data_IF_753759237378
#
_entry.id   IF_753759237378
#
_cell.length_a   1.000
_cell.length_b   1.000
_cell.length_c   1.000
_cell.angle_alpha   90.00
_cell.angle_beta   90.00
_cell.angle_gamma   90.00
#
_symmetry.space_group_name_H-M   'P 1'
#
loop_
_entity.id
_entity.type
_entity.pdbx_description
1 polymer ?
#
# COMPACT_ATOMS: atom_id res chain seq x y z
N UNK A 1 25.37 16.37 34.08
CA UNK A 1 23.57 15.80 33.44
C UNK A 1 24.06 15.12 32.57
N UNK A 2 23.71 13.63 32.52
CA UNK A 2 23.32 12.97 31.15
C UNK A 2 22.16 13.44 30.61
N UNK A 3 22.45 13.67 29.38
CA UNK A 3 21.15 13.36 28.47
C UNK A 3 19.77 12.19 28.53
N UNK A 4 18.82 11.88 28.98
CA UNK A 4 17.77 10.89 28.80
C UNK A 4 18.32 10.71 27.80
N UNK A 5 18.63 8.94 27.20
CA UNK A 5 18.05 8.55 26.44
C UNK A 5 16.95 8.54 26.09
N UNK A 6 16.30 9.10 24.48
CA UNK A 6 14.72 8.61 24.38
C UNK A 6 14.94 7.38 23.90
N UNK A 7 14.42 6.12 24.84
CA UNK A 7 14.15 4.88 24.45
C UNK A 7 12.98 5.36 23.65
N UNK A 8 12.91 5.26 22.38
CA UNK A 8 12.00 4.79 21.52
C UNK A 8 11.50 3.57 22.22
N UNK A 9 10.24 3.21 22.39
CA UNK A 9 9.84 2.39 22.77
C UNK A 9 9.38 1.35 21.33
N UNK A 10 9.63 -0.15 20.97
CA UNK A 10 9.20 -0.64 19.77
C UNK A 10 8.15 -0.29 19.23
N UNK A 11 7.07 0.00 19.62
CA UNK A 11 6.18 0.25 19.40
C UNK A 11 5.82 1.89 18.76
N UNK A 12 7.18 2.31 18.59
CA UNK A 12 7.20 3.56 17.79
C UNK A 12 7.71 3.43 16.20
N UNK A 13 8.49 1.93 16.05
CA UNK A 13 9.15 1.88 15.00
C UNK A 13 7.81 1.15 13.90
N UNK A 14 7.03 0.22 15.02
CA UNK A 14 5.88 -0.25 13.83
C UNK A 14 4.66 0.51 13.59
N UNK A 15 4.61 1.04 12.43
CA UNK A 15 3.79 1.89 11.72
C UNK A 15 3.65 1.22 10.47
N UNK A 16 2.90 0.15 10.14
CA UNK A 16 2.46 -0.14 9.01
C UNK A 16 1.45 0.59 7.99
N UNK A 17 1.64 0.14 6.52
CA UNK A 17 0.92 1.27 5.76
C UNK A 17 -0.19 0.06 5.63
N UNK A 18 -1.53 0.96 5.71
CA UNK A 18 -2.52 -0.08 5.30
C UNK A 18 -3.04 0.72 4.26
N UNK A 19 -3.60 -0.51 3.31
CA UNK A 19 -4.60 -0.16 1.65
C UNK A 19 -5.72 -0.13 1.79
N UNK A 20 -6.53 0.74 0.84
CA UNK A 20 -7.79 0.79 1.03
C UNK A 20 -8.19 0.79 -0.39
N UNK A 21 -9.55 0.04 -0.49
CA UNK A 21 -9.68 0.01 -1.99
C UNK A 21 -11.26 0.51 -2.25
N UNK A 22 -11.24 1.68 -3.51
CA UNK A 22 -12.93 1.79 -3.62
C UNK A 22 -12.79 2.04 -4.99
N UNK A 23 -14.00 1.45 -5.16
CA UNK A 23 -15.04 2.13 -6.63
C UNK A 23 -14.97 3.35 -6.74
N UNK A 24 -14.72 4.46 -7.62
CA UNK A 24 -14.75 5.66 -8.17
C UNK A 24 -15.55 6.31 -9.03
N UNK A 25 -16.60 6.47 -9.60
CA UNK A 25 -17.29 7.00 -10.51
C UNK A 25 -16.88 8.23 -10.78
N UNK A 26 -16.37 8.39 -11.90
CA UNK A 26 -15.81 9.91 -12.66
C UNK A 26 -15.89 10.07 -14.26
N UNK A 27 -16.92 11.02 -14.76
CA UNK A 27 -17.40 11.37 -16.01
C UNK A 27 -17.81 10.37 -16.70
N UNK A 28 -19.14 9.43 -16.05
CA UNK A 28 -19.22 8.51 -16.49
C UNK A 28 -18.70 7.09 -16.57
N UNK A 29 -17.54 6.74 -15.87
CA UNK A 29 -16.77 6.20 -15.85
C UNK A 29 -16.10 5.32 -14.65
N UNK A 30 -16.36 4.10 -14.26
CA UNK A 30 -16.32 3.33 -13.07
C UNK A 30 -14.87 3.18 -13.17
N UNK A 31 -14.35 3.66 -12.16
CA UNK A 31 -12.65 3.08 -12.38
C UNK A 31 -12.33 2.88 -10.44
N UNK A 32 -11.25 2.37 -10.02
CA UNK A 32 -10.79 1.92 -8.64
C UNK A 32 -9.73 3.08 -8.14
N UNK A 33 -9.93 3.38 -6.96
CA UNK A 33 -8.96 3.80 -6.36
C UNK A 33 -8.33 3.15 -5.12
N UNK A 34 -6.45 2.93 -5.39
CA UNK A 34 -5.88 2.07 -4.18
C UNK A 34 -5.39 3.65 -3.47
N UNK A 35 -5.80 3.32 -2.02
CA UNK A 35 -4.92 4.26 -1.37
C UNK A 35 -4.42 3.53 -0.37
N UNK A 36 -3.31 4.17 -0.48
CA UNK A 36 -1.91 3.59 0.78
C UNK A 36 -1.40 5.08 1.88
N UNK A 37 -2.19 4.78 2.71
CA UNK A 37 -2.08 5.42 3.95
C UNK A 37 -1.02 4.96 5.28
N UNK A 38 0.23 5.95 5.71
CA UNK A 38 1.28 5.78 6.88
C UNK A 38 1.09 7.04 7.30
N UNK A 39 0.98 7.14 8.71
CA UNK A 39 1.62 7.94 9.43
C UNK A 39 0.84 9.57 9.11
N UNK A 40 -0.41 9.41 8.77
CA UNK A 40 -1.13 10.92 7.86
C UNK A 40 -1.00 11.05 7.00
N UNK A 41 0.06 10.48 5.80
CA UNK A 41 0.05 10.56 4.65
C UNK A 41 -0.99 9.67 3.85
N UNK A 42 -1.70 10.18 2.95
CA UNK A 42 -2.22 9.16 2.05
C UNK A 42 -1.47 9.39 0.76
N UNK A 43 -0.93 8.26 0.01
CA UNK A 43 -1.07 8.42 -1.52
C UNK A 43 -2.35 7.40 -2.29
N UNK A 44 -2.13 8.19 -3.68
CA UNK A 44 -3.19 6.80 -4.26
C UNK A 44 -3.07 7.03 -5.90
N UNK A 45 -3.24 5.42 -6.19
CA UNK A 45 -3.02 5.88 -7.45
C UNK A 45 -4.64 5.13 -8.26
N UNK A 46 -5.20 5.44 -9.50
CA UNK A 46 -6.45 5.10 -10.19
C UNK A 46 -6.31 4.10 -11.55
N UNK A 47 -7.03 2.86 -11.64
CA UNK A 47 -7.25 2.64 -12.45
C UNK A 47 -8.73 2.27 -12.82
N UNK A 48 -8.71 1.79 -14.59
CA UNK A 48 -9.81 1.39 -15.58
C UNK A 48 -10.10 -0.45 -15.06
N UNK A 49 -10.86 -0.36 -15.35
CA UNK A 49 -11.67 -1.98 -15.11
C UNK A 49 -10.76 -2.75 -15.90
N UNK A 50 -10.06 -2.47 -17.27
CA UNK A 50 -9.24 -3.32 -17.44
C UNK A 50 -7.77 -3.79 -17.30
N UNK A 51 -7.49 -2.25 -16.60
CA UNK A 51 -5.96 -2.48 -16.42
C UNK A 51 -5.76 -2.61 -14.64
N UNK A 52 -7.24 -2.89 -14.10
CA UNK A 52 -7.03 -3.50 -12.45
C UNK A 52 -7.04 -4.96 -12.85
N UNK A 53 -7.30 -5.79 -14.06
CA UNK A 53 -7.41 -7.45 -14.39
C UNK A 53 -5.50 -7.54 -14.74
N UNK A 54 -4.96 -6.86 -15.36
CA UNK A 54 -3.43 -7.13 -15.80
C UNK A 54 -2.50 -6.32 -14.30
N UNK A 55 -3.04 -5.13 -13.05
CA UNK A 55 -2.79 -5.10 -12.22
C UNK A 55 -2.48 -6.04 -11.27
N UNK A 56 -3.65 -6.67 -11.03
CA UNK A 56 -4.04 -7.73 -10.28
C UNK A 56 -2.70 -9.05 -10.54
N UNK A 57 -2.68 -9.54 -11.80
CA UNK A 57 -1.80 -10.95 -12.45
C UNK A 57 -0.60 -10.18 -12.17
N UNK A 58 -0.14 -8.87 -12.30
CA UNK A 58 1.42 -8.51 -12.05
C UNK A 58 1.65 -9.15 -11.23
N UNK A 59 0.54 -8.33 -9.58
CA UNK A 59 1.11 -8.13 -8.22
C UNK A 59 1.18 -9.82 -8.00
N UNK A 60 0.18 -10.48 -8.40
CA UNK A 60 0.52 -12.09 -8.09
C UNK A 60 1.50 -12.98 -8.64
N UNK A 61 2.27 -12.21 -10.17
CA UNK A 61 3.34 -12.76 -10.55
C UNK A 61 4.69 -12.06 -9.31
N UNK A 62 4.74 -10.99 -8.51
CA UNK A 62 5.54 -10.30 -8.35
C UNK A 62 5.29 -11.29 -6.34
N UNK A 63 4.45 -11.58 -6.13
CA UNK A 63 4.26 -12.16 -4.55
C UNK A 63 4.76 -13.88 -5.04
N UNK A 64 4.36 -14.31 -5.70
CA UNK A 64 5.13 -16.05 -6.23
C UNK A 64 6.50 -15.46 -6.32
N UNK A 65 7.20 -14.94 -7.14
CA UNK A 65 8.33 -14.42 -7.49
C UNK A 65 9.41 -14.63 -5.93
N UNK A 66 8.95 -13.76 -5.07
CA UNK A 66 8.96 -13.49 -3.62
C UNK A 66 9.19 -14.10 -2.97
N UNK A 67 8.63 -15.58 -3.33
CA UNK A 67 8.43 -16.61 -2.47
C UNK A 67 9.19 -17.80 -2.99
N UNK A 68 9.77 -17.55 -4.28
CA UNK A 68 10.28 -18.36 -5.05
C UNK A 68 11.98 -18.25 -4.98
N UNK A 69 12.41 -16.42 -4.73
CA UNK A 69 13.53 -16.21 -4.53
C UNK A 69 13.99 -16.23 -3.33
N UNK A 70 13.40 -17.17 -1.96
CA UNK A 70 13.31 -16.92 -0.48
C UNK A 70 14.55 -18.61 -0.54
N UNK A 71 16.04 -18.30 -0.18
CA UNK A 71 16.53 -19.70 -0.05
C UNK A 71 16.01 -20.67 0.96
#
# INVERSE_FOLDING_TARGET
MRPARRVESEASRWNPKTFELALDERKGKCQFLIVEKKRGFSTWIRLGLESLGLFKEGLIHCVKREREEKP
#
